data_IF_992983094699
#
_entry.id   IF_992983094699
#
_cell.length_a   1.000
_cell.length_b   1.000
_cell.length_c   1.000
_cell.angle_alpha   90.00
_cell.angle_beta   90.00
_cell.angle_gamma   90.00
#
_symmetry.space_group_name_H-M   'P 1'
#
loop_
_entity.id
_entity.type
_entity.pdbx_description
1 polymer ?
#
# COMPACT_ATOMS: atom_id res chain seq x y z
N UNK A 1 -18.75 7.37 -16.06
CA UNK A 1 -17.35 6.87 -15.73
C UNK A 1 -17.57 6.09 -14.22
N UNK A 2 -17.27 4.55 -14.20
CA UNK A 2 -17.43 4.12 -12.92
C UNK A 2 -16.44 4.42 -11.82
N UNK A 3 -16.92 4.53 -10.53
CA UNK A 3 -16.03 4.92 -9.40
C UNK A 3 -15.75 3.51 -8.48
N UNK A 4 -14.80 3.14 -8.07
CA UNK A 4 -14.41 2.15 -7.65
C UNK A 4 -14.26 2.75 -6.14
N UNK A 5 -14.91 1.70 -5.00
CA UNK A 5 -15.04 2.09 -3.35
C UNK A 5 -13.38 1.69 -2.85
N UNK A 6 -12.56 2.14 -2.15
CA UNK A 6 -11.50 2.02 -1.66
C UNK A 6 -11.75 1.34 -0.20
N UNK A 7 -11.32 0.20 -0.15
CA UNK A 7 -11.36 -0.63 1.02
C UNK A 7 -9.85 -0.43 2.29
N UNK A 8 -9.78 0.00 3.00
CA UNK A 8 -8.18 -0.11 3.91
C UNK A 8 -8.11 -1.46 4.55
N UNK A 9 -7.30 -1.99 4.33
CA UNK A 9 -7.75 -3.70 5.27
C UNK A 9 -6.91 -3.01 6.61
N UNK A 10 -7.52 -3.79 8.28
CA UNK A 10 -7.08 -3.52 9.43
C UNK A 10 -5.17 -3.24 9.13
N UNK A 11 -4.33 -4.29 8.27
CA UNK A 11 -3.04 -4.53 8.40
C UNK A 11 -2.82 -3.24 7.70
N UNK A 12 -2.94 -2.41 6.43
CA UNK A 12 -3.06 -1.43 6.16
C UNK A 12 -2.81 -0.46 6.55
N UNK A 13 -4.07 0.02 7.61
CA UNK A 13 -4.03 1.02 8.43
C UNK A 13 -3.34 0.92 9.55
N UNK A 14 -3.37 0.03 10.00
CA UNK A 14 -1.91 -0.18 10.98
C UNK A 14 -0.60 0.06 10.49
N UNK A 15 0.15 -0.44 9.34
CA UNK A 15 0.65 0.28 8.63
C UNK A 15 1.09 1.96 8.61
N UNK A 16 0.23 2.52 8.11
CA UNK A 16 0.05 3.62 7.97
C UNK A 16 0.11 4.38 9.46
N UNK A 17 -0.23 4.26 10.27
CA UNK A 17 -0.07 4.61 11.70
C UNK A 17 1.53 4.05 12.20
N UNK A 18 1.42 2.88 11.67
CA UNK A 18 3.16 3.15 12.34
C UNK A 18 4.11 3.28 11.83
N UNK A 19 3.95 4.31 10.27
CA UNK A 19 5.03 4.95 9.36
C UNK A 19 4.49 6.16 10.23
N UNK A 20 3.55 6.88 10.24
CA UNK A 20 3.02 7.93 10.76
C UNK A 20 3.78 8.10 11.88
N UNK A 21 3.94 7.07 12.99
CA UNK A 21 4.60 7.84 14.42
C UNK A 21 6.23 7.45 13.93
N UNK A 22 6.73 6.60 13.38
CA UNK A 22 7.89 6.56 12.90
C UNK A 22 8.37 8.00 12.68
N UNK A 23 7.65 8.81 11.53
CA UNK A 23 8.29 9.65 11.39
C UNK A 23 8.06 11.17 11.86
N UNK A 24 6.83 11.28 12.57
CA UNK A 24 6.75 12.38 13.60
C UNK A 24 7.89 12.18 14.87
N UNK A 25 8.18 10.73 15.19
CA UNK A 25 9.54 11.07 16.17
C UNK A 25 10.72 11.13 15.83
N UNK A 26 11.41 10.53 14.44
CA UNK A 26 12.10 10.72 13.46
C UNK A 26 12.47 12.11 13.05
N UNK A 27 11.75 12.47 12.90
CA UNK A 27 11.88 13.66 12.00
C UNK A 27 10.56 15.21 12.83
N UNK A 28 9.26 15.35 12.39
CA UNK A 28 8.59 15.94 13.41
C UNK A 28 7.21 15.68 12.86
N UNK A 29 5.78 16.39 13.29
CA UNK A 29 4.57 16.00 13.50
C UNK A 29 4.18 16.85 11.87
N UNK A 30 4.46 17.97 11.52
CA UNK A 30 4.17 18.29 9.93
C UNK A 30 4.82 17.69 9.29
N UNK A 31 5.74 16.79 9.28
CA UNK A 31 6.48 15.90 7.88
C UNK A 31 5.78 14.29 8.11
N UNK A 32 5.67 14.41 9.29
CA UNK A 32 4.29 12.91 9.03
C UNK A 32 3.10 13.14 8.90
N UNK A 33 2.40 14.34 8.80
CA UNK A 33 1.09 14.88 8.43
C UNK A 33 1.44 15.53 7.07
N UNK A 34 2.23 15.58 6.22
CA UNK A 34 2.51 15.93 4.84
C UNK A 34 2.97 14.29 4.10
N UNK A 35 3.28 13.20 4.94
CA UNK A 35 3.11 12.39 4.39
C UNK A 35 1.92 11.83 4.17
N UNK A 36 1.42 11.63 5.33
CA UNK A 36 0.15 10.75 5.25
C UNK A 36 -0.66 11.35 4.35
N UNK A 37 -0.99 12.73 4.31
CA UNK A 37 -1.77 13.49 3.15
C UNK A 37 -1.25 13.03 1.63
N UNK A 38 0.05 13.00 1.50
CA UNK A 38 0.55 12.33 0.23
C UNK A 38 0.00 11.02 0.16
N UNK A 39 0.02 9.75 0.84
CA UNK A 39 0.14 8.79 0.37
C UNK A 39 -1.80 8.47 0.80
N UNK A 40 -2.29 9.17 1.01
CA UNK A 40 -4.20 9.34 1.38
C UNK A 40 -4.27 9.72 -0.09
N UNK A 41 -3.67 10.75 -0.66
CA UNK A 41 -4.23 11.32 -2.17
C UNK A 41 -3.79 10.04 -3.15
N UNK A 42 -2.72 9.25 -2.78
CA UNK A 42 -2.01 8.46 -4.13
C UNK A 42 -3.13 7.09 -3.81
N UNK A 43 -3.78 6.76 -2.27
CA UNK A 43 -4.66 5.72 -2.17
C UNK A 43 -5.89 6.18 -2.76
N UNK A 44 -6.75 7.17 -3.02
CA UNK A 44 -7.88 8.05 -3.10
C UNK A 44 -7.64 8.20 -4.49
N UNK A 45 -6.56 8.16 -5.75
CA UNK A 45 -6.23 8.09 -6.60
C UNK A 45 -6.95 6.48 -7.12
N UNK A 46 -6.87 5.60 -6.80
CA UNK A 46 -7.21 4.36 -7.33
C UNK A 46 -8.66 4.35 -7.50
N UNK A 47 -9.51 5.02 -6.77
CA UNK A 47 -11.17 4.89 -7.27
C UNK A 47 -11.42 4.79 -8.29
N UNK A 48 -10.61 5.82 -9.15
CA UNK A 48 -11.02 6.37 -10.38
C UNK A 48 -10.01 5.42 -11.89
N UNK A 49 -8.82 5.30 -11.18
CA UNK A 49 -7.74 4.77 -11.93
C UNK A 49 -6.83 3.68 -11.42
N UNK A 50 -7.78 2.27 -10.84
CA UNK A 50 -7.10 1.42 -10.42
C UNK A 50 -6.47 0.68 -11.18
N UNK A 51 -6.50 0.71 -12.32
CA UNK A 51 -5.58 0.02 -13.02
C UNK A 51 -3.81 0.68 -13.64
N UNK A 52 -3.83 1.85 -12.50
CA UNK A 52 -2.54 2.61 -12.52
C UNK A 52 -1.19 2.03 -12.05
N UNK A 53 -1.40 1.63 -11.32
CA UNK A 53 -0.43 0.57 -10.46
C UNK A 53 0.23 -0.45 -11.52
N UNK A 54 1.53 -0.65 -10.92
CA UNK A 54 2.09 -1.81 -11.40
C UNK A 54 2.36 -3.24 -10.75
N UNK A 55 2.32 -3.94 -11.66
CA UNK A 55 2.29 -5.49 -10.86
C UNK A 55 3.97 -5.25 -10.21
N UNK A 56 3.65 -5.93 -8.86
CA UNK A 56 5.04 -6.06 -8.21
C UNK A 56 5.73 -7.29 -8.48
N UNK A 57 6.95 -7.00 -8.54
CA UNK A 57 7.76 -8.12 -9.35
C UNK A 57 7.92 -9.33 -8.87
N UNK A 58 8.28 -8.89 -7.08
CA UNK A 58 8.05 -10.34 -6.27
C UNK A 58 7.00 -11.22 -6.03
N UNK A 59 5.54 -10.52 -6.55
CA UNK A 59 4.41 -11.58 -6.51
C UNK A 59 4.51 -11.80 -7.53
N UNK A 60 4.98 -11.22 -8.90
CA UNK A 60 4.94 -11.55 -10.17
C UNK A 60 5.57 -13.09 -10.43
N UNK A 61 7.08 -12.79 -9.74
CA UNK A 61 7.72 -14.61 -9.98
C UNK A 61 7.21 -15.19 -9.37
N UNK A 62 5.85 -15.32 -8.22
CA UNK A 62 5.38 -16.48 -7.90
C UNK A 62 4.61 -16.80 -8.36
N UNK A 63 3.69 -15.77 -9.63
CA UNK A 63 2.63 -16.21 -10.31
C UNK A 63 1.28 -15.92 -9.69
N UNK A 64 1.79 -14.89 -8.75
CA UNK A 64 0.76 -14.17 -8.04
C UNK A 64 0.28 -12.35 -8.56
N UNK A 65 -0.52 -12.51 -10.02
CA UNK A 65 -0.59 -11.42 -10.71
C UNK A 65 -1.40 -10.69 -10.45
N UNK A 66 -2.41 -10.50 -9.50
CA UNK A 66 -4.06 -10.16 -8.90
C UNK A 66 -3.51 -8.74 -8.10
N UNK A 67 -2.02 -8.60 -7.79
CA UNK A 67 -1.47 -7.63 -7.04
C UNK A 67 -1.32 -6.68 -7.63
N UNK A 68 -1.44 -5.65 -7.54
CA UNK A 68 -0.82 -4.12 -7.64
C UNK A 68 -0.13 -2.98 -6.94
N UNK A 69 0.79 -2.28 -7.73
CA UNK A 69 1.30 -1.52 -6.40
C UNK A 69 1.22 -0.09 -7.38
N UNK A 70 1.36 1.00 -6.30
CA UNK A 70 1.63 2.47 -6.75
C UNK A 70 2.65 2.62 -5.29
N UNK A 71 3.07 3.98 -6.11
CA UNK A 71 4.42 3.94 -4.90
C UNK A 71 4.53 5.63 -4.58
N UNK A 72 4.87 5.84 -3.74
CA UNK A 72 5.63 7.16 -3.42
C UNK A 72 7.15 7.40 -2.44
N UNK A 73 7.49 7.59 -3.13
CA UNK A 73 9.05 7.23 -2.62
C UNK A 73 9.57 7.42 -1.23
N UNK A 74 9.75 6.61 -0.41
CA UNK A 74 10.45 5.14 -0.26
C UNK A 74 9.10 4.53 -0.52
N UNK A 75 7.95 4.72 -0.40
CA UNK A 75 6.69 3.80 0.56
C UNK A 75 6.17 3.12 -1.40
N UNK A 76 5.87 2.05 -1.02
CA UNK A 76 4.98 1.45 -1.91
C UNK A 76 3.47 0.62 -1.29
N UNK A 77 2.39 1.12 -1.76
CA UNK A 77 1.25 0.64 -1.40
C UNK A 77 0.78 -0.32 -2.61
N UNK A 78 0.21 -1.77 -1.71
CA UNK A 78 -0.02 -2.74 -2.36
C UNK A 78 -1.29 -3.01 -2.66
N UNK A 79 -2.19 -2.99 -3.65
CA UNK A 79 -3.61 -3.17 -3.58
C UNK A 79 -3.81 -4.33 -4.75
N UNK A 80 -5.26 -4.97 -4.39
CA UNK A 80 -5.57 -5.90 -5.55
C UNK A 80 -6.92 -5.39 -5.70
N UNK A 81 -7.70 -5.62 -7.34
CA UNK A 81 -9.37 -5.48 -7.10
C UNK A 81 -10.22 -6.66 -6.95
N UNK A 82 -10.65 -6.59 -6.15
CA UNK A 82 -12.48 -7.52 -6.34
C UNK A 82 -13.59 -6.59 -6.55
N UNK A 83 -14.00 -7.04 -7.72
CA UNK A 83 -15.01 -6.60 -8.25
C UNK A 83 -15.32 -4.81 -8.47
N UNK A 84 -15.84 -4.22 -7.92
CA UNK A 84 -15.90 -2.87 -7.93
C UNK A 84 -15.17 -2.14 -6.93
N UNK A 85 -14.23 -2.84 -6.17
CA UNK A 85 -13.68 -2.56 -4.72
C UNK A 85 -12.06 -2.51 -4.94
N UNK A 86 -11.45 -1.51 -4.50
CA UNK A 86 -9.66 -1.72 -4.85
C UNK A 86 -9.24 -2.39 -2.93
N UNK A 87 -9.28 -3.06 -2.52
CA UNK A 87 -8.52 -3.44 -1.39
C UNK A 87 -7.02 -3.08 -1.28
N UNK A 88 -7.08 -2.30 -0.17
CA UNK A 88 -5.43 -1.59 -0.16
C UNK A 88 -5.37 -2.61 1.03
N UNK A 89 -4.07 -3.39 1.03
CA UNK A 89 -3.58 -4.30 1.64
C UNK A 89 -2.16 -4.59 2.96
N UNK A 90 -1.44 -3.50 2.16
CA UNK A 90 0.05 -3.30 2.76
C UNK A 90 0.36 -2.11 2.37
N UNK A 91 1.20 -1.03 3.31
CA UNK A 91 1.95 -0.14 3.11
C UNK A 91 2.93 0.02 3.75
N UNK A 92 4.32 -0.17 2.93
CA UNK A 92 5.24 -0.32 3.40
C UNK A 92 6.75 0.34 2.72
N UNK A 93 7.63 0.74 3.65
CA UNK A 93 8.88 1.28 2.99
C UNK A 93 9.68 0.08 2.02
N UNK A 94 9.89 0.21 0.94
CA UNK A 94 10.00 0.00 -0.27
C UNK A 94 11.29 -0.55 -0.39
N UNK A 95 12.48 -0.29 0.60
CA UNK A 95 13.64 -0.62 1.04
C UNK A 95 13.72 -1.87 2.17
N UNK A 96 13.17 -2.00 2.59
CA UNK A 96 12.50 -3.41 3.37
C UNK A 96 12.99 -4.76 2.53
N UNK A 97 12.90 -5.62 3.28
CA UNK A 97 12.94 -6.91 2.56
C UNK A 97 11.64 -7.64 2.26
N UNK A 98 11.39 -7.05 0.98
CA UNK A 98 9.54 -7.03 0.47
C UNK A 98 9.33 -8.39 0.24
N UNK A 99 10.06 -9.25 -0.31
CA UNK A 99 9.69 -10.78 -0.34
C UNK A 99 9.43 -11.70 0.76
N UNK A 100 10.30 -11.32 2.08
CA UNK A 100 9.87 -11.66 3.40
C UNK A 100 8.65 -11.27 3.92
N UNK A 101 8.53 -9.52 4.07
CA UNK A 101 7.01 -8.99 4.54
C UNK A 101 5.64 -9.56 3.28
N UNK A 102 6.39 -9.61 2.12
CA UNK A 102 4.58 -10.09 1.40
C UNK A 102 4.20 -11.16 1.72
N UNK A 103 5.34 -12.22 1.72
CA UNK A 103 5.21 -13.56 2.22
C UNK A 103 4.76 -13.86 3.39
N UNK A 104 5.19 -13.03 4.27
CA UNK A 104 4.19 -12.84 6.00
C UNK A 104 2.71 -12.08 5.61
N UNK A 105 2.39 -11.27 5.23
CA UNK A 105 1.69 -11.02 5.36
C UNK A 105 0.37 -11.46 4.12
N UNK A 106 1.00 -11.69 3.51
CA UNK A 106 -0.17 -12.56 2.08
C UNK A 106 -0.34 -13.93 2.37
N UNK A 107 0.43 -14.91 3.03
CA UNK A 107 0.59 -15.81 3.11
C UNK A 107 -0.11 -16.33 4.83
N UNK A 108 0.11 -15.37 5.56
CA UNK A 108 -0.69 -15.12 6.80
C UNK A 108 0.77 -16.09 7.52
N UNK A 109 1.16 -15.63 8.92
CA UNK A 109 2.20 -16.24 9.95
C UNK A 109 1.99 -17.42 10.11
N UNK A 110 3.01 -18.39 9.61
CA UNK A 110 3.35 -19.61 9.65
C UNK A 110 4.27 -19.74 10.84
#
# INVERSE_FOLDING_TARGET
>A
MKRHEILITRGAARDLDEIYEYVRSADSETQADRLLDKLEVLIRSLAQNPDRGSRPKELSALGMREFRQVIHPPYRVFYRLIDTKVLVLIVADGRRDMTTLLAHRLLGSI
#
